data_IF_835041882715
#
_entry.id   IF_835041882715
#
_cell.length_a   1.000
_cell.length_b   1.000
_cell.length_c   1.000
_cell.angle_alpha   90.00
_cell.angle_beta   90.00
_cell.angle_gamma   90.00
#
_symmetry.space_group_name_H-M   'P 1'
#
loop_
_entity.id
_entity.type
_entity.pdbx_description
1 polymer ?
#
# COMPACT_ATOMS: atom_id res chain seq x y z
N UNK A 1 28.84 34.81 18.63
CA UNK A 1 27.59 33.94 19.01
C UNK A 1 26.99 33.64 17.44
N UNK A 2 27.07 32.64 17.49
CA UNK A 2 26.49 32.16 15.39
C UNK A 2 26.82 30.83 15.79
N UNK A 3 27.33 29.91 16.80
CA UNK A 3 27.09 28.52 16.54
C UNK A 3 26.21 27.67 17.78
N UNK A 4 25.48 28.50 18.38
CA UNK A 4 24.93 28.14 19.10
C UNK A 4 23.20 27.70 18.66
N UNK A 5 22.97 28.85 17.31
CA UNK A 5 21.53 27.87 16.85
C UNK A 5 21.54 26.74 15.81
N UNK A 6 22.79 26.32 15.41
CA UNK A 6 22.93 25.29 14.73
C UNK A 6 22.57 23.91 15.20
N UNK A 7 23.09 23.48 15.97
CA UNK A 7 22.68 22.31 16.70
C UNK A 7 21.43 21.99 17.09
N UNK A 8 20.55 22.82 17.43
CA UNK A 8 19.24 22.56 17.51
C UNK A 8 18.47 22.24 16.13
N UNK A 9 18.92 22.60 15.57
CA UNK A 9 17.98 22.40 14.21
C UNK A 9 18.18 21.20 13.54
N UNK A 10 19.35 20.39 14.15
CA UNK A 10 19.81 19.42 13.74
C UNK A 10 19.16 17.85 14.74
N UNK A 11 18.76 18.29 15.50
CA UNK A 11 17.54 17.01 16.76
C UNK A 11 16.71 17.38 16.58
N UNK A 12 15.68 17.82 15.74
CA UNK A 12 14.64 17.79 15.20
C UNK A 12 14.14 17.09 14.44
N UNK A 13 15.17 16.82 13.45
CA UNK A 13 15.07 15.95 12.30
C UNK A 13 15.14 14.73 12.30
N UNK A 14 15.69 14.24 13.45
CA UNK A 14 16.26 12.64 13.71
C UNK A 14 15.08 11.76 14.38
N UNK A 15 13.79 12.28 14.61
CA UNK A 15 12.95 11.43 15.23
C UNK A 15 12.17 11.24 14.20
N UNK A 16 11.85 11.26 13.26
CA UNK A 16 11.12 10.65 11.89
C UNK A 16 11.76 9.24 11.40
N UNK A 17 13.10 8.66 12.06
CA UNK A 17 13.60 8.33 11.38
C UNK A 17 13.27 6.50 12.47
N UNK A 18 12.87 5.52 11.64
CA UNK A 18 12.68 4.43 12.48
C UNK A 18 12.75 3.85 13.94
N UNK A 19 11.19 3.45 13.92
CA UNK A 19 10.60 2.59 15.51
C UNK A 19 9.51 1.80 14.96
N UNK A 20 9.12 1.71 13.42
CA UNK A 20 8.72 0.36 13.62
C UNK A 20 9.33 -1.45 13.60
N UNK A 21 8.74 -1.79 14.88
CA UNK A 21 9.09 -3.03 15.25
C UNK A 21 9.30 -4.01 14.11
N UNK A 22 10.54 -4.64 13.86
CA UNK A 22 10.66 -5.26 12.84
C UNK A 22 10.59 -6.74 12.95
N UNK A 23 9.47 -6.92 13.94
CA UNK A 23 8.89 -8.40 14.49
C UNK A 23 7.91 -8.44 14.39
N UNK A 24 6.84 -8.19 13.40
CA UNK A 24 5.88 -9.05 12.67
C UNK A 24 6.15 -9.51 11.91
N UNK A 25 6.79 -10.57 11.66
CA UNK A 25 6.53 -11.70 10.98
C UNK A 25 5.61 -13.04 11.20
N UNK A 26 4.28 -12.10 11.02
CA UNK A 26 3.42 -12.90 11.25
C UNK A 26 3.06 -14.21 9.41
N UNK A 27 3.61 -15.44 9.45
CA UNK A 27 3.72 -16.13 9.07
C UNK A 27 1.91 -16.25 8.49
N UNK A 28 0.98 -15.13 8.08
CA UNK A 28 -0.04 -15.10 7.69
C UNK A 28 0.88 -15.01 6.10
N UNK A 29 -0.18 -16.71 5.40
CA UNK A 29 0.72 -16.57 3.69
C UNK A 29 -0.36 -15.76 3.44
N UNK A 30 0.37 -14.32 3.28
CA UNK A 30 -0.26 -13.10 2.61
C UNK A 30 -0.22 -13.20 1.08
N UNK A 31 0.81 -14.12 0.42
CA UNK A 31 0.59 -14.93 -0.70
C UNK A 31 -1.16 -15.63 -1.60
N UNK A 32 -1.46 -16.01 -0.50
CA UNK A 32 -3.00 -16.19 -0.69
C UNK A 32 -3.95 -14.77 -0.57
N UNK A 33 -3.55 -14.04 -0.37
CA UNK A 33 -4.62 -12.80 -0.24
C UNK A 33 -4.35 -11.69 -1.09
N UNK A 34 -2.60 -11.47 -1.45
CA UNK A 34 -2.62 -9.99 -2.24
C UNK A 34 -3.56 -10.56 -3.55
N UNK A 35 -3.58 -11.23 -4.28
CA UNK A 35 -4.26 -11.38 -5.73
C UNK A 35 -5.83 -10.96 -5.14
N UNK A 36 -6.58 -11.49 -4.39
CA UNK A 36 -7.68 -10.67 -3.94
C UNK A 36 -8.01 -9.19 -3.22
N UNK A 37 -6.89 -8.77 -2.60
CA UNK A 37 -6.96 -7.49 -2.42
C UNK A 37 -6.54 -6.67 -3.71
N UNK A 38 -5.66 -6.98 -4.37
CA UNK A 38 -5.08 -6.22 -5.59
C UNK A 38 -6.43 -5.88 -6.58
N UNK A 39 -6.95 -7.24 -6.66
CA UNK A 39 -8.93 -7.37 -7.76
C UNK A 39 -9.43 -6.40 -6.93
N UNK A 40 -9.26 -6.04 -5.83
CA UNK A 40 -10.41 -5.40 -5.09
C UNK A 40 -10.16 -4.04 -5.32
N UNK A 41 -8.83 -3.72 -5.24
CA UNK A 41 -8.05 -2.05 -5.28
C UNK A 41 -8.59 -1.38 -6.49
N UNK A 42 -8.39 -2.39 -7.33
CA UNK A 42 -8.05 -1.92 -8.87
C UNK A 42 -9.49 -2.13 -9.19
N UNK A 43 -10.73 -3.02 -9.06
CA UNK A 43 -12.08 -2.79 -9.14
C UNK A 43 -12.63 -1.56 -8.57
N UNK A 44 -11.91 -0.74 -7.41
CA UNK A 44 -12.38 0.27 -7.14
C UNK A 44 -11.41 1.66 -7.20
N UNK A 45 -11.39 1.73 -8.03
CA UNK A 45 -10.04 2.33 -8.53
C UNK A 45 -10.64 4.10 -8.99
N UNK A 46 -11.97 3.70 -9.42
CA UNK A 46 -12.72 5.60 -9.27
C UNK A 46 -12.61 6.13 -7.62
N UNK A 47 -12.21 5.11 -6.85
CA UNK A 47 -12.36 5.95 -5.59
C UNK A 47 -11.11 6.50 -5.07
N UNK A 48 -9.59 6.13 -5.90
CA UNK A 48 -8.81 6.96 -5.51
C UNK A 48 -7.36 6.87 -6.68
N UNK A 49 -7.98 7.03 -7.99
CA UNK A 49 -7.21 7.26 -8.95
C UNK A 49 -6.62 8.46 -9.05
N UNK A 50 -7.78 9.07 -8.67
CA UNK A 50 -7.46 10.55 -8.92
C UNK A 50 -6.78 11.11 -7.59
N UNK A 51 -6.64 10.60 -6.61
CA UNK A 51 -5.65 11.70 -5.30
C UNK A 51 -4.41 11.09 -5.71
N UNK A 52 -3.38 11.83 -4.60
CA UNK A 52 -2.23 11.88 -5.03
C UNK A 52 -1.39 11.89 -3.43
N UNK A 53 -0.38 10.72 -3.57
CA UNK A 53 0.57 10.88 -2.31
C UNK A 53 -0.37 10.11 -1.29
N UNK A 54 -0.14 10.56 0.17
CA UNK A 54 -0.48 10.36 1.25
C UNK A 54 -2.41 9.65 1.53
N UNK A 55 -3.29 11.00 0.45
CA UNK A 55 -4.48 10.76 0.46
C UNK A 55 -4.75 9.44 -0.14
N UNK A 56 -4.31 9.24 -1.22
CA UNK A 56 -4.03 7.59 -2.44
C UNK A 56 -4.05 6.81 -1.18
N UNK A 57 -2.66 6.90 -1.10
CA UNK A 57 -2.56 5.69 -0.17
C UNK A 57 -3.26 5.27 1.26
N UNK A 58 -3.85 6.53 1.83
CA UNK A 58 -4.78 6.02 3.09
C UNK A 58 -6.33 5.95 2.62
N UNK A 59 -6.52 6.44 1.05
CA UNK A 59 -8.05 5.50 0.49
C UNK A 59 -7.64 4.29 0.20
N UNK A 60 -6.80 3.75 0.09
CA UNK A 60 -6.92 2.85 -0.36
C UNK A 60 -6.28 1.49 0.26
N UNK A 61 -5.74 1.69 2.02
CA UNK A 61 -5.75 1.57 2.69
C UNK A 61 -7.17 0.98 3.77
N UNK A 62 -7.63 1.90 3.76
CA UNK A 62 -9.25 1.85 3.97
C UNK A 62 -10.13 0.87 3.03
N UNK A 63 -10.07 1.07 1.84
CA UNK A 63 -10.96 0.29 1.02
C UNK A 63 -10.39 -1.29 1.33
N UNK A 64 -8.72 -1.86 1.21
CA UNK A 64 -8.16 -2.84 2.17
C UNK A 64 -8.79 -3.05 3.60
N UNK A 65 -8.73 -2.85 4.71
CA UNK A 65 -9.42 -2.58 5.91
C UNK A 65 -11.06 -3.28 5.84
N UNK A 66 -11.49 -2.62 5.33
CA UNK A 66 -13.04 -2.94 4.96
C UNK A 66 -13.55 -4.11 4.61
N UNK A 67 -12.55 -4.14 3.53
CA UNK A 67 -12.68 -5.99 3.36
C UNK A 67 -12.47 -7.42 4.44
N UNK A 68 -10.92 -6.59 4.94
CA UNK A 68 -10.25 -7.46 5.66
C UNK A 68 -10.83 -7.11 7.12
N UNK A 69 -11.78 -6.61 7.05
CA UNK A 69 -12.63 -5.75 8.77
C UNK A 69 -12.63 -7.36 9.99
N UNK A 70 -12.74 -8.56 9.53
CA UNK A 70 -13.01 -9.55 10.29
C UNK A 70 -12.12 -10.20 11.02
N UNK A 71 -10.47 -9.53 10.43
CA UNK A 71 -9.37 -9.87 11.12
C UNK A 71 -8.74 -8.74 12.13
N UNK A 72 -9.84 -7.73 12.42
CA UNK A 72 -9.46 -6.40 13.27
C UNK A 72 -8.22 -6.31 12.88
N UNK A 73 -7.33 -5.83 14.44
CA UNK A 73 -6.21 -4.94 13.92
C UNK A 73 -4.84 -5.56 12.53
N UNK A 74 -5.26 -6.63 12.80
CA UNK A 74 -4.09 -7.73 11.57
C UNK A 74 -4.76 -7.33 10.09
N UNK A 75 -6.02 -7.00 9.89
CA UNK A 75 -6.37 -6.44 8.51
C UNK A 75 -5.95 -5.32 8.09
N UNK A 76 -5.69 -4.11 9.34
CA UNK A 76 -4.67 -3.02 8.87
C UNK A 76 -3.18 -2.86 8.86
N UNK A 77 -2.69 -4.19 9.84
CA UNK A 77 -1.36 -3.97 9.44
C UNK A 77 -1.00 -5.01 7.98
N UNK A 78 -1.92 -5.58 7.48
CA UNK A 78 -1.81 -6.47 5.94
C UNK A 78 -1.77 -5.54 4.82
N UNK A 79 -2.89 -4.62 5.14
CA UNK A 79 -3.25 -3.59 4.20
C UNK A 79 -1.96 -2.26 4.19
N UNK A 80 -1.49 -2.10 5.31
CA UNK A 80 -0.60 -0.84 5.23
C UNK A 80 0.52 -1.64 4.81
N UNK A 81 0.92 -2.96 4.94
CA UNK A 81 2.20 -3.46 4.32
C UNK A 81 1.73 -3.76 2.63
N UNK A 82 0.41 -4.16 2.44
CA UNK A 82 0.20 -4.45 1.17
C UNK A 82 0.56 -3.10 0.34
N UNK A 83 -0.23 -2.15 0.81
CA UNK A 83 -0.22 -0.46 -0.02
C UNK A 83 1.35 -0.07 -0.43
N UNK A 84 2.32 -0.21 0.77
CA UNK A 84 3.98 0.18 0.84
C UNK A 84 4.03 -0.29 -0.43
N UNK A 85 3.68 -1.98 -0.45
CA UNK A 85 5.35 -2.81 -0.72
C UNK A 85 4.28 -2.83 -3.18
N UNK A 86 2.85 -2.65 -2.86
CA UNK A 86 2.51 -3.04 -4.48
C UNK A 86 1.50 -2.03 -4.52
N UNK A 87 0.64 -0.89 -4.17
CA UNK A 87 0.35 0.10 -5.02
C UNK A 87 0.77 0.82 -6.02
N UNK A 88 2.26 1.04 -6.05
CA UNK A 88 2.52 1.91 -7.20
C UNK A 88 3.03 0.75 -8.53
N UNK A 89 3.16 -0.27 -8.29
CA UNK A 89 3.44 -1.67 -8.76
C UNK A 89 2.05 -1.95 -9.51
N UNK A 90 0.61 -1.71 -9.18
CA UNK A 90 -0.64 -1.84 -9.36
C UNK A 90 -0.88 -0.31 -10.33
N UNK A 91 -0.44 0.63 -10.05
CA UNK A 91 -1.18 1.92 -10.57
C UNK A 91 -0.02 2.10 -12.08
N UNK A 92 1.30 1.50 -12.10
CA UNK A 92 2.03 1.52 -12.91
C UNK A 92 1.38 0.51 -13.97
N UNK A 93 0.89 -0.58 -13.58
CA UNK A 93 0.16 -1.74 -14.68
C UNK A 93 -1.47 -1.54 -14.79
N UNK A 94 -1.67 -0.62 -14.34
CA UNK A 94 -3.44 -0.11 -14.49
C UNK A 94 -2.84 1.56 -15.42
N UNK A 95 -2.08 1.80 -15.81
CA UNK A 95 -1.68 3.53 -16.43
C UNK A 95 -0.58 2.57 -18.09
N UNK A 96 -0.48 1.40 -18.19
CA UNK A 96 0.23 1.15 -19.47
C UNK A 96 -0.50 0.68 -20.04
N UNK A 97 -1.96 1.50 -20.79
CA UNK A 97 -2.90 1.39 -21.66
C UNK A 97 -2.96 0.55 -22.68
N UNK A 98 -2.71 -0.61 -22.04
CA UNK A 98 -3.66 -1.83 -23.07
C UNK A 98 -4.58 -2.67 -22.43
N UNK A 99 -4.84 -2.51 -20.83
CA UNK A 99 -6.12 -2.91 -20.25
C UNK A 99 -6.96 -1.83 -20.05
N UNK A 100 -8.43 -2.25 -20.25
CA UNK A 100 -9.22 -1.67 -20.22
C UNK A 100 -9.05 -1.55 -18.14
N UNK A 101 -8.97 -0.77 -17.50
CA UNK A 101 -8.52 -0.54 -16.49
C UNK A 101 -9.60 -1.16 -14.71
N UNK A 102 -10.53 -1.87 -15.51
CA UNK A 102 -11.74 -2.82 -15.34
C UNK A 102 -11.14 -3.88 -15.47
N UNK A 103 -10.17 -4.31 -15.65
CA UNK A 103 -9.63 -5.72 -15.97
C UNK A 103 -8.86 -6.06 -14.88
N UNK A 104 -9.15 -6.15 -13.75
CA UNK A 104 -9.06 -6.06 -12.50
C UNK A 104 -7.50 -7.24 -12.25
N UNK A 105 -8.42 -8.94 -12.81
CA UNK A 105 -7.69 -9.96 -13.19
C UNK A 105 -6.28 -9.77 -13.76
N UNK A 106 -6.50 -9.32 -14.87
CA UNK A 106 -5.32 -9.02 -15.70
C UNK A 106 -4.29 -8.27 -15.30
N UNK A 107 -4.76 -6.99 -14.63
CA UNK A 107 -3.53 -5.89 -14.02
C UNK A 107 -3.09 -6.55 -13.30
N UNK A 108 -3.59 -7.48 -11.76
CA UNK A 108 -3.15 -8.12 -10.79
C UNK A 108 -1.97 -8.99 -11.52
N UNK A 109 -2.54 -10.05 -12.63
CA UNK A 109 -1.47 -10.94 -13.00
C UNK A 109 -0.35 -10.09 -13.67
N UNK A 110 -0.42 -8.63 -14.28
CA UNK A 110 0.78 -8.33 -14.68
C UNK A 110 1.38 -8.03 -13.54
N UNK A 111 1.00 -7.13 -12.85
CA UNK A 111 1.62 -6.81 -11.22
C UNK A 111 2.44 -8.16 -10.69
N UNK A 112 2.73 -9.41 -11.01
CA UNK A 112 2.65 -11.11 -10.16
C UNK A 112 1.57 -11.03 -8.91
N UNK A 113 0.90 -10.79 -8.68
CA UNK A 113 -0.03 -10.71 -7.71
C UNK A 113 -1.01 -11.57 -7.57
N UNK A 114 -1.37 -11.75 -8.88
CA UNK A 114 -2.07 -13.18 -9.67
C UNK A 114 -1.53 -14.13 -10.11
N UNK A 115 -1.60 -15.25 -9.74
CA UNK A 115 -1.56 -16.24 -11.06
C UNK A 115 -1.75 -16.20 -12.21
N UNK A 116 -0.98 -16.28 -13.28
CA UNK A 116 -1.56 -16.31 -14.82
C UNK A 116 -2.31 -17.59 -14.59
N UNK A 117 -3.38 -17.69 -14.92
CA UNK A 117 -4.47 -19.05 -15.67
C UNK A 117 -4.13 -19.37 -16.98
#
# INVERSE_FOLDING_TARGET
MKFALLSVLFFTTIFLTFGMPKDVSVDLDLKGMECPICEMIVKQSELWIGKEGEERESAVISLCEKELTSLGIYGKMICDAFVKDELDNIIKHMEDGTDEAKDARKVCTKAKLCKSS
#
